data_IF_903481660462
#
_entry.id   IF_903481660462
#
_cell.length_a   1.000
_cell.length_b   1.000
_cell.length_c   1.000
_cell.angle_alpha   90.00
_cell.angle_beta   90.00
_cell.angle_gamma   90.00
#
_symmetry.space_group_name_H-M   'P 1'
#
loop_
_entity.id
_entity.type
_entity.pdbx_description
1 polymer ?
#
# COMPACT_ATOMS: atom_id res chain seq x y z
N UNK A 1 7.21 -56.60 -42.67
CA UNK A 1 6.08 -55.63 -41.68
C UNK A 1 7.04 -55.44 -40.40
N UNK A 2 7.10 -54.21 -40.20
CA UNK A 2 7.12 -52.87 -41.50
C UNK A 2 8.93 -51.80 -40.95
N UNK A 3 9.22 -51.04 -41.93
CA UNK A 3 10.43 -50.21 -41.29
C UNK A 3 9.86 -48.97 -41.07
N UNK A 4 10.56 -48.56 -40.20
CA UNK A 4 10.56 -47.00 -40.08
C UNK A 4 10.84 -45.94 -41.16
N UNK A 5 10.20 -44.70 -41.12
CA UNK A 5 10.43 -43.95 -41.82
C UNK A 5 9.73 -42.47 -41.17
N UNK A 6 9.57 -41.28 -41.63
CA UNK A 6 11.23 -40.50 -42.10
C UNK A 6 10.77 -39.25 -42.18
N UNK A 7 12.07 -38.10 -41.48
CA UNK A 7 12.27 -37.04 -41.43
C UNK A 7 11.44 -35.52 -41.46
N UNK A 8 12.59 -34.91 -40.86
CA UNK A 8 12.25 -33.62 -41.14
C UNK A 8 11.07 -32.53 -40.86
N UNK A 9 11.13 -31.30 -39.65
CA UNK A 9 11.57 -30.03 -39.82
C UNK A 9 10.38 -28.91 -40.51
N UNK A 10 10.00 -28.77 -39.95
CA UNK A 10 8.98 -27.30 -40.27
C UNK A 10 9.40 -26.09 -39.15
N UNK A 11 9.68 -25.04 -39.43
CA UNK A 11 9.41 -23.82 -39.81
C UNK A 11 8.77 -23.06 -38.95
N UNK A 12 9.89 -21.87 -38.58
CA UNK A 12 9.50 -20.40 -37.97
C UNK A 12 8.26 -19.75 -38.22
N UNK A 13 7.28 -19.38 -37.45
CA UNK A 13 6.37 -18.80 -37.45
C UNK A 13 6.38 -17.58 -36.91
N UNK A 14 7.14 -16.47 -36.45
CA UNK A 14 7.26 -14.98 -35.95
C UNK A 14 5.77 -14.26 -35.85
N UNK A 15 5.05 -14.09 -34.77
CA UNK A 15 3.89 -13.17 -34.36
C UNK A 15 4.36 -12.46 -34.40
N UNK A 16 4.87 -11.14 -35.08
CA UNK A 16 4.63 -9.94 -35.05
C UNK A 16 3.08 -9.60 -35.48
N UNK A 17 2.00 -9.47 -34.11
CA UNK A 17 0.77 -8.87 -34.58
C UNK A 17 0.91 -7.61 -33.82
N UNK A 18 1.05 -6.19 -34.51
CA UNK A 18 0.82 -4.81 -34.27
C UNK A 18 -0.42 -4.22 -34.01
N UNK A 19 -1.03 -4.46 -33.09
CA UNK A 19 -2.63 -4.04 -32.67
C UNK A 19 -2.39 -2.66 -32.76
N UNK A 20 -3.89 -1.90 -33.66
CA UNK A 20 -3.13 -0.56 -34.51
C UNK A 20 -3.70 0.02 -33.43
N UNK A 21 -3.30 1.09 -32.91
CA UNK A 21 -3.97 2.65 -32.09
C UNK A 21 -5.05 2.77 -33.11
N UNK A 22 -6.12 2.59 -31.54
CA UNK A 22 -7.41 3.25 -31.45
C UNK A 22 -7.94 4.05 -29.90
N UNK A 23 -8.58 5.15 -30.27
CA UNK A 23 -8.38 6.43 -29.76
C UNK A 23 -9.86 6.12 -28.51
N UNK A 24 -9.25 6.36 -27.31
CA UNK A 24 -10.55 6.33 -26.26
C UNK A 24 -9.68 6.75 -24.84
N UNK A 25 -9.54 8.97 -25.25
CA UNK A 25 -9.64 9.03 -24.27
C UNK A 25 -10.72 9.18 -23.06
N UNK A 26 -10.66 8.04 -22.75
CA UNK A 26 -11.72 7.71 -21.63
C UNK A 26 -11.64 8.65 -20.14
N UNK A 27 -12.31 9.70 -20.13
CA UNK A 27 -12.91 10.42 -19.09
C UNK A 27 -12.27 10.41 -17.97
N UNK A 28 -11.36 11.15 -17.36
CA UNK A 28 -11.15 11.10 -15.32
C UNK A 28 -12.01 11.79 -15.91
N UNK A 29 -12.71 11.39 -14.52
CA UNK A 29 -14.37 11.50 -14.03
C UNK A 29 -13.96 12.25 -12.57
N UNK A 30 -14.85 14.03 -12.67
CA UNK A 30 -14.58 15.09 -12.22
C UNK A 30 -14.69 13.88 -10.27
N UNK A 31 -13.70 13.83 -9.74
CA UNK A 31 -13.58 14.02 -8.20
C UNK A 31 -14.15 15.50 -8.29
N UNK A 32 -15.03 16.31 -8.77
CA UNK A 32 -15.51 17.65 -7.79
C UNK A 32 -15.12 18.06 -6.31
N UNK A 33 -14.08 17.91 -5.88
CA UNK A 33 -13.35 18.24 -4.72
C UNK A 33 -14.17 19.19 -4.12
N UNK A 34 -15.51 19.67 -3.85
CA UNK A 34 -16.24 21.00 -3.45
C UNK A 34 -15.20 21.31 -2.11
N UNK A 35 -14.48 22.52 -2.08
CA UNK A 35 -13.75 23.07 -1.16
C UNK A 35 -14.69 23.60 -0.23
N UNK A 36 -14.84 23.28 1.38
CA UNK A 36 -15.68 24.30 2.19
C UNK A 36 -14.89 25.98 2.43
N UNK A 37 -15.48 26.86 1.71
CA UNK A 37 -14.76 27.90 1.80
C UNK A 37 -14.26 28.47 3.29
N UNK A 38 -13.55 28.19 3.92
CA UNK A 38 -13.05 28.50 5.13
C UNK A 38 -12.64 29.83 5.43
N UNK A 39 -12.90 30.35 5.64
CA UNK A 39 -12.49 32.06 5.70
C UNK A 39 -11.09 32.36 6.68
N UNK A 40 -9.85 32.14 6.17
CA UNK A 40 -8.75 32.24 6.82
C UNK A 40 -7.94 33.42 5.49
N UNK A 41 -7.74 34.71 5.51
CA UNK A 41 -7.24 35.69 4.90
C UNK A 41 -5.76 35.24 4.46
N UNK A 42 -5.40 34.59 3.14
CA UNK A 42 -4.24 34.66 2.75
C UNK A 42 -4.04 35.05 1.11
N UNK A 43 -4.20 36.53 1.13
CA UNK A 43 -3.79 37.15 -0.05
C UNK A 43 -2.28 36.52 -1.32
N UNK A 44 -2.78 35.53 -2.51
CA UNK A 44 -2.01 35.35 -3.02
C UNK A 44 -1.06 36.34 -3.35
N UNK A 45 0.27 36.38 -3.51
CA UNK A 45 1.41 37.41 -3.85
C UNK A 45 0.98 37.89 -5.50
N UNK A 46 1.42 39.07 -6.00
CA UNK A 46 1.72 39.19 -7.23
C UNK A 46 2.18 38.15 -8.87
N UNK A 47 1.87 37.96 -9.71
CA UNK A 47 1.72 36.69 -10.78
C UNK A 47 3.05 37.56 -11.07
N UNK A 48 4.38 37.08 -11.14
CA UNK A 48 5.61 37.36 -11.39
C UNK A 48 5.62 36.37 -12.96
N UNK A 49 5.68 36.55 -13.75
CA UNK A 49 6.57 35.90 -15.06
C UNK A 49 7.97 34.68 -14.36
N UNK A 50 7.07 33.17 -14.21
CA UNK A 50 8.32 32.45 -13.84
C UNK A 50 9.52 32.32 -15.11
N UNK A 51 10.24 32.06 -14.90
CA UNK A 51 11.49 31.74 -15.93
C UNK A 51 11.27 30.48 -15.63
N UNK A 52 11.76 29.30 -16.96
CA UNK A 52 12.22 27.89 -17.00
C UNK A 52 12.51 27.25 -16.11
N UNK A 53 11.03 26.56 -15.50
CA UNK A 53 11.49 25.74 -14.09
C UNK A 53 12.16 24.37 -13.95
N UNK A 54 13.89 25.05 -13.12
CA UNK A 54 14.57 23.93 -13.39
C UNK A 54 13.69 22.31 -12.47
N UNK A 55 14.29 21.55 -13.14
CA UNK A 55 13.87 20.16 -12.91
C UNK A 55 13.87 19.66 -11.33
N UNK A 56 15.05 19.89 -10.41
CA UNK A 56 14.92 20.29 -9.39
C UNK A 56 13.91 21.12 -8.43
N UNK A 57 14.02 22.26 -8.75
CA UNK A 57 12.75 22.96 -8.13
C UNK A 57 11.35 22.82 -8.47
N UNK A 58 10.74 21.69 -9.61
CA UNK A 58 9.51 21.39 -9.33
C UNK A 58 9.33 19.58 -8.74
N UNK A 59 10.66 19.10 -9.00
CA UNK A 59 10.49 17.80 -7.69
C UNK A 59 10.50 18.36 -6.03
N UNK A 60 11.19 19.59 -5.89
CA UNK A 60 11.34 19.98 -4.47
C UNK A 60 9.52 20.46 -4.19
N UNK A 61 8.96 20.95 -5.23
CA UNK A 61 7.77 21.39 -5.33
C UNK A 61 6.73 20.26 -4.64
N UNK A 62 6.83 19.09 -5.70
CA UNK A 62 5.85 18.13 -5.46
C UNK A 62 6.22 17.92 -3.99
N UNK A 63 7.22 17.31 -3.72
CA UNK A 63 7.54 16.62 -2.87
C UNK A 63 7.30 17.12 -1.24
N UNK A 64 7.42 18.69 -1.35
CA UNK A 64 6.96 19.70 -0.21
C UNK A 64 5.51 19.51 0.16
N UNK A 65 4.81 19.95 -1.22
CA UNK A 65 3.09 19.27 -1.43
C UNK A 65 2.54 18.06 -0.53
N UNK A 66 3.11 16.97 -1.44
CA UNK A 66 3.40 15.49 -0.62
C UNK A 66 3.30 15.54 0.62
N UNK A 67 4.31 16.19 1.25
CA UNK A 67 4.77 16.09 2.54
C UNK A 67 3.63 17.03 3.34
N UNK A 68 3.21 18.24 3.13
CA UNK A 68 2.42 18.75 3.79
C UNK A 68 0.39 18.20 3.23
N UNK A 69 0.29 17.58 2.66
CA UNK A 69 -1.17 16.35 2.82
C UNK A 69 -1.07 15.91 3.26
N UNK A 70 -0.07 15.41 4.46
CA UNK A 70 0.05 14.47 5.29
C UNK A 70 0.24 14.91 6.88
N UNK A 71 -0.86 14.99 8.02
CA UNK A 71 -0.97 15.05 9.44
C UNK A 71 0.71 15.03 9.66
N UNK A 72 1.88 15.95 10.22
CA UNK A 72 2.52 15.70 11.13
C UNK A 72 2.71 14.32 12.33
N UNK A 73 1.77 14.45 12.58
CA UNK A 73 1.47 13.03 13.54
C UNK A 73 1.37 12.25 12.92
N UNK A 74 0.88 11.84 11.55
CA UNK A 74 0.70 10.81 11.06
C UNK A 74 2.02 10.26 10.35
N UNK A 75 2.68 11.09 9.62
CA UNK A 75 3.74 11.60 8.93
C UNK A 75 5.00 10.68 9.93
N UNK A 76 5.19 11.10 11.45
CA UNK A 76 5.95 10.67 12.43
C UNK A 76 5.34 9.26 12.70
N UNK A 77 4.40 8.62 12.81
CA UNK A 77 3.94 7.64 12.92
C UNK A 77 4.31 6.66 11.65
N UNK A 78 4.14 7.08 10.54
CA UNK A 78 4.53 6.35 9.33
C UNK A 78 5.76 5.72 9.05
N UNK A 79 6.67 7.44 9.52
CA UNK A 79 8.23 7.15 9.89
C UNK A 79 9.05 6.24 10.98
N UNK A 80 8.12 6.09 12.11
CA UNK A 80 8.30 4.94 12.79
C UNK A 80 7.99 3.66 12.29
N UNK A 81 7.29 3.20 11.84
CA UNK A 81 6.84 2.75 11.77
C UNK A 81 7.61 1.64 10.38
N UNK A 82 8.30 2.54 9.31
CA UNK A 82 9.01 1.94 8.27
C UNK A 82 10.41 1.77 8.78
N UNK A 83 10.74 2.61 10.48
CA UNK A 83 11.93 2.29 10.35
C UNK A 83 12.28 0.61 11.33
N UNK A 84 10.68 0.41 12.29
CA UNK A 84 10.71 -0.92 12.96
C UNK A 84 10.73 -2.17 11.60
N UNK A 85 10.21 -1.69 10.80
CA UNK A 85 10.26 -2.69 9.34
C UNK A 85 11.65 -2.59 8.82
N UNK A 86 12.62 -1.95 8.65
CA UNK A 86 13.37 -1.87 8.14
C UNK A 86 14.43 -2.59 9.12
N UNK A 87 14.67 -2.35 10.27
CA UNK A 87 15.10 -3.25 11.67
C UNK A 87 14.61 -4.49 11.41
N UNK A 88 13.15 -4.83 11.29
CA UNK A 88 13.30 -6.36 11.02
C UNK A 88 13.86 -7.11 9.83
N UNK A 89 13.46 -5.85 9.02
CA UNK A 89 13.94 -6.98 6.92
C UNK A 89 15.42 -7.37 7.64
N UNK A 90 16.81 -6.57 7.99
CA UNK A 90 17.97 -6.59 8.30
C UNK A 90 18.15 -7.74 9.85
N UNK A 91 17.48 -7.74 10.81
CA UNK A 91 17.41 -8.43 11.61
C UNK A 91 16.71 -10.20 11.76
N UNK A 92 15.71 -10.28 10.62
CA UNK A 92 15.22 -11.42 10.55
C UNK A 92 15.76 -12.28 8.56
N UNK A 93 16.04 -11.31 8.11
CA UNK A 93 15.95 -11.89 6.61
C UNK A 93 17.05 -11.10 5.86
N UNK A 94 17.91 -10.18 6.51
CA UNK A 94 19.63 -10.16 6.39
C UNK A 94 19.30 -9.14 4.70
N UNK A 95 18.17 -8.70 4.64
CA UNK A 95 18.24 -7.57 3.57
C UNK A 95 18.47 -5.91 3.87
N UNK A 96 19.50 -5.67 3.62
CA UNK A 96 20.24 -4.51 3.80
C UNK A 96 19.98 -3.33 2.64
N UNK A 97 19.91 -3.72 1.62
CA UNK A 97 19.80 -2.82 0.23
C UNK A 97 18.55 -3.28 -0.29
N UNK A 98 17.82 -2.28 -1.63
CA UNK A 98 16.50 -2.50 -1.83
C UNK A 98 15.47 -3.08 -1.12
N UNK A 99 15.21 -2.25 -0.31
CA UNK A 99 13.93 -2.65 0.48
C UNK A 99 12.44 -2.98 -0.44
N UNK A 100 12.54 -2.08 -1.27
CA UNK A 100 11.45 -1.31 -2.19
C UNK A 100 11.61 -1.97 -3.49
N UNK A 101 10.63 -2.81 -4.20
CA UNK A 101 9.34 -3.76 -3.75
C UNK A 101 9.52 -4.57 -2.91
N UNK A 102 8.78 -4.26 -1.54
CA UNK A 102 8.07 -5.49 -0.81
C UNK A 102 7.95 -6.63 -1.58
N UNK A 103 8.26 -7.93 -0.88
CA UNK A 103 6.94 -9.17 -1.14
C UNK A 103 6.42 -9.33 -0.24
N UNK A 104 4.97 -9.81 -0.43
CA UNK A 104 4.59 -10.18 -0.49
C UNK A 104 4.37 -11.18 0.76
N UNK A 105 5.31 -11.81 0.79
CA UNK A 105 5.93 -12.85 1.61
C UNK A 105 6.61 -12.18 2.73
N UNK A 106 7.59 -11.56 2.35
CA UNK A 106 8.09 -9.92 3.31
C UNK A 106 7.30 -9.64 4.50
N UNK A 107 6.23 -9.18 3.76
CA UNK A 107 5.48 -8.10 4.49
C UNK A 107 4.58 -9.46 5.30
N UNK A 108 4.14 -10.29 4.86
CA UNK A 108 3.59 -11.49 5.98
C UNK A 108 4.42 -11.97 6.94
N UNK A 109 5.70 -12.26 6.80
CA UNK A 109 6.44 -12.53 8.36
C UNK A 109 6.45 -11.20 9.22
N UNK A 110 6.38 -10.33 8.60
CA UNK A 110 6.80 -8.38 9.24
C UNK A 110 4.87 -8.82 10.03
N UNK A 111 3.90 -9.00 9.56
CA UNK A 111 2.49 -8.84 10.06
C UNK A 111 2.42 -10.04 11.07
N UNK A 112 2.86 -11.14 11.04
CA UNK A 112 2.87 -12.06 11.74
C UNK A 112 3.96 -11.68 12.96
N UNK A 113 5.12 -11.60 12.85
CA UNK A 113 6.03 -10.80 13.94
C UNK A 113 5.39 -9.88 14.93
N UNK A 114 4.28 -9.02 14.12
CA UNK A 114 3.45 -8.14 14.96
C UNK A 114 2.26 -8.57 15.89
N UNK A 115 1.99 -9.95 15.40
CA UNK A 115 0.80 -10.41 16.17
C UNK A 115 1.61 -11.39 17.59
N UNK A 116 2.24 -11.98 17.41
CA UNK A 116 3.47 -12.36 18.11
C UNK A 116 3.95 -11.96 18.91
N UNK A 117 4.53 -10.30 19.08
CA UNK A 117 4.53 -9.38 19.62
C UNK A 117 3.63 -8.94 20.34
N UNK A 118 2.10 -9.33 20.39
CA UNK A 118 0.74 -8.66 21.20
C UNK A 118 0.21 -7.60 20.64
N UNK A 119 0.79 -6.91 19.00
CA UNK A 119 -0.16 -5.70 18.85
C UNK A 119 -1.48 -6.58 18.61
N UNK A 120 -2.35 -5.14 18.66
CA UNK A 120 -4.26 -5.35 17.93
C UNK A 120 -3.79 -5.34 16.91
N UNK A 121 -4.83 -6.14 15.85
CA UNK A 121 -5.58 -6.39 14.55
C UNK A 121 -5.45 -4.73 13.71
N UNK A 122 -6.03 -3.99 14.42
CA UNK A 122 -6.39 -2.39 14.02
C UNK A 122 -4.97 -2.20 14.08
N UNK A 123 -3.49 -2.48 15.21
CA UNK A 123 -2.44 -1.45 15.08
C UNK A 123 -1.42 -2.21 13.67
N UNK A 124 -2.23 -3.80 13.54
CA UNK A 124 -1.43 -4.62 12.62
C UNK A 124 -2.10 -3.29 11.17
N UNK A 125 -3.45 -3.39 11.11
CA UNK A 125 -3.89 -2.19 10.17
C UNK A 125 -2.81 -0.94 9.45
N UNK A 126 -3.05 -0.48 10.81
CA UNK A 126 -2.40 0.93 10.48
C UNK A 126 -0.47 0.61 10.37
N UNK A 127 0.15 -0.66 10.58
CA UNK A 127 0.98 -0.85 9.98
C UNK A 127 1.31 -1.91 8.38
N UNK A 128 0.37 -1.93 7.98
CA UNK A 128 0.12 -2.19 6.66
C UNK A 128 -0.43 -0.96 5.94
N UNK A 129 -1.01 0.33 6.55
CA UNK A 129 -1.17 1.18 5.74
C UNK A 129 0.16 2.23 5.42
N UNK A 130 0.66 2.15 6.36
CA UNK A 130 2.57 2.81 6.69
C UNK A 130 2.95 2.58 5.44
N UNK A 131 3.41 0.83 5.26
CA UNK A 131 3.84 0.46 4.50
C UNK A 131 3.61 0.48 2.84
N UNK A 132 2.00 0.62 2.64
CA UNK A 132 1.40 1.47 1.36
C UNK A 132 1.45 2.28 0.76
N UNK A 133 1.30 3.33 1.87
CA UNK A 133 1.82 4.68 1.82
C UNK A 133 3.55 4.75 1.15
N UNK A 134 4.46 4.38 1.83
CA UNK A 134 5.37 3.96 1.37
C UNK A 134 6.18 3.53 -0.06
N UNK A 135 4.84 2.56 -0.58
CA UNK A 135 5.06 2.02 -1.99
C UNK A 135 4.72 3.07 -2.78
N UNK A 136 3.43 3.41 -2.23
CA UNK A 136 2.58 5.03 -3.54
C UNK A 136 3.69 6.22 -3.57
N UNK A 137 4.24 6.67 -2.44
CA UNK A 137 5.39 7.72 -2.46
C UNK A 137 6.34 7.12 -3.36
N UNK A 138 7.07 6.07 -3.85
CA UNK A 138 7.66 5.46 -4.82
C UNK A 138 7.25 5.34 -6.12
N UNK A 139 5.93 5.48 -6.05
CA UNK A 139 5.20 4.95 -7.36
C UNK A 139 5.38 3.11 -7.75
N UNK A 140 5.81 2.69 -6.52
CA UNK A 140 6.01 1.36 -6.86
C UNK A 140 4.49 0.34 -6.03
N UNK A 141 4.87 -0.69 -7.29
CA UNK A 141 3.02 -1.41 -6.58
C UNK A 141 3.40 -2.31 -5.49
N UNK A 142 2.07 -2.01 -4.71
CA UNK A 142 1.61 -2.06 -3.43
C UNK A 142 0.99 -3.48 -3.10
N UNK A 143 1.94 -4.12 -2.13
CA UNK A 143 1.85 -5.61 -1.59
C UNK A 143 0.82 -5.76 -0.85
N UNK A 144 0.21 -4.48 -0.16
CA UNK A 144 -0.49 -4.47 1.30
C UNK A 144 -1.69 -4.73 1.09
N UNK A 145 -2.72 -4.74 -0.59
CA UNK A 145 -3.69 -4.75 -0.65
C UNK A 145 -4.08 -6.45 -1.48
N UNK A 146 -2.93 -7.48 -1.55
CA UNK A 146 -3.64 -8.51 -1.52
C UNK A 146 -4.44 -9.61 -0.84
N UNK A 147 -4.85 -9.94 -1.29
CA UNK A 147 -6.13 -11.18 -0.73
C UNK A 147 -5.30 -11.73 0.84
N UNK A 148 -4.21 -12.39 0.47
CA UNK A 148 -3.14 -13.10 1.52
C UNK A 148 -3.15 -12.24 3.05
N UNK A 149 -2.70 -10.55 2.34
CA UNK A 149 -2.32 -10.14 3.62
C UNK A 149 -3.56 -9.74 4.23
N UNK A 150 -4.35 -8.83 3.35
CA UNK A 150 -6.52 -9.06 4.26
C UNK A 150 -6.55 -10.32 4.81
N UNK A 151 -6.58 -11.23 4.17
CA UNK A 151 -6.45 -12.86 5.43
C UNK A 151 -5.51 -12.98 6.23
N UNK A 152 -4.47 -12.14 6.62
CA UNK A 152 -3.58 -12.45 7.29
C UNK A 152 -4.08 -11.57 9.00
N UNK A 153 -4.40 -10.30 8.82
CA UNK A 153 -5.08 -9.41 9.42
C UNK A 153 -6.64 -9.61 10.07
N UNK A 154 -7.12 -10.25 8.93
CA UNK A 154 -8.49 -11.00 9.43
C UNK A 154 -9.14 -11.86 10.32
N UNK A 155 -7.44 -12.73 9.86
CA UNK A 155 -7.33 -14.08 10.97
C UNK A 155 -6.98 -13.47 12.22
N UNK A 156 -6.08 -12.42 12.17
CA UNK A 156 -5.47 -12.34 13.80
C UNK A 156 -6.77 -11.67 14.54
N UNK A 157 -7.84 -10.93 13.52
CA UNK A 157 -8.71 -10.42 14.97
C UNK A 157 -9.57 -11.71 14.85
N UNK A 158 -9.71 -12.81 14.76
CA UNK A 158 -11.13 -13.58 14.86
C UNK A 158 -10.41 -14.52 15.98
N UNK A 159 -9.06 -14.76 16.26
CA UNK A 159 -8.12 -15.22 16.97
C UNK A 159 -7.93 -14.15 18.79
N UNK A 160 -8.25 -13.52 18.56
CA UNK A 160 -8.55 -12.31 19.91
C UNK A 160 -10.04 -11.85 19.93
N UNK A 161 -10.68 -12.45 19.82
CA UNK A 161 -12.19 -12.30 19.54
C UNK A 161 -12.50 -12.66 21.26
N UNK A 162 -12.38 -12.36 22.42
CA UNK A 162 -12.66 -13.16 23.39
C UNK A 162 -14.24 -13.01 23.57
N UNK A 163 -13.99 -14.89 24.24
CA UNK A 163 -15.47 -15.74 24.36
C UNK A 163 -16.23 -14.15 25.38
N UNK A 164 -18.01 -13.79 25.01
CA UNK A 164 -18.70 -12.83 26.02
C UNK A 164 -18.54 -14.07 27.04
N UNK A 165 -17.94 -13.88 28.32
CA UNK A 165 -18.50 -14.39 29.26
C UNK A 165 -19.95 -14.28 29.78
N UNK A 166 -21.06 -13.17 29.25
CA UNK A 166 -21.94 -13.21 30.09
C UNK A 166 -22.78 -14.36 30.34
N UNK A 167 -23.00 -14.82 31.75
CA UNK A 167 -24.06 -16.03 31.53
C UNK A 167 -25.48 -15.27 31.39
N UNK A 168 -25.97 -16.14 30.69
CA UNK A 168 -27.42 -15.87 30.64
C UNK A 168 -28.70 -15.37 31.99
N UNK A 169 -28.99 -14.04 31.65
CA UNK A 169 -29.75 -13.20 32.20
C UNK A 169 -30.72 -14.34 33.07
N UNK A 170 -30.24 -14.90 34.30
CA UNK A 170 -31.46 -16.28 35.10
C UNK A 170 -32.32 -15.61 35.76
N UNK A 171 -33.35 -16.33 35.62
CA UNK A 171 -34.63 -15.74 36.55
C UNK A 171 -34.31 -15.11 37.85
N UNK A 172 -33.52 -15.62 38.68
CA UNK A 172 -32.90 -15.51 39.70
C UNK A 172 -32.58 -13.85 40.39
N UNK A 173 -32.12 -13.60 39.22
CA UNK A 173 -31.50 -12.01 39.30
C UNK A 173 -32.58 -11.00 39.14
N UNK A 174 -33.90 -11.62 38.31
CA UNK A 174 -34.67 -10.55 37.88
C UNK A 174 -35.76 -10.72 39.21
N UNK A 175 -35.75 -11.47 40.44
CA UNK A 175 -36.73 -11.32 41.38
C UNK A 175 -35.95 -10.58 43.07
N UNK A 176 -34.97 -9.91 43.14
CA UNK A 176 -34.53 -9.07 43.95
C UNK A 176 -34.85 -8.08 44.10
#
# INVERSE_FOLDING_TARGET
MDQPLIHQTGTTTTITEQTQNDNSNGIISRIDFQVPETNAGCRPRAYTHTSPTNLASLNKTVNDRLKSSLANSTRKQYNKIWIDFRQFCISHLSITDSIIPISIHTLSLYLASLYEKGYAPSTMSTYNSAISYWHKINNVSDPTASFLIYKLIHGAKKKRCTFDGRLPITISILRD
#
